data_IF_252390526356
#
_entry.id   IF_252390526356
#
_cell.length_a   1.000
_cell.length_b   1.000
_cell.length_c   1.000
_cell.angle_alpha   90.00
_cell.angle_beta   90.00
_cell.angle_gamma   90.00
#
_symmetry.space_group_name_H-M   'P 1'
#
loop_
_entity.id
_entity.type
_entity.pdbx_description
1 polymer ?
#
# COMPACT_ATOMS: atom_id res chain seq x y z
N UNK A 1 -11.77 1.81 -23.28
CA UNK A 1 -11.22 0.73 -23.25
C UNK A 1 -11.00 -0.01 -21.13
N UNK A 2 -11.84 0.43 -20.55
CA UNK A 2 -11.53 -0.01 -19.49
C UNK A 2 -11.79 -1.53 -18.78
N UNK A 3 -12.40 -2.34 -19.68
CA UNK A 3 -12.42 -3.50 -19.08
C UNK A 3 -11.43 -4.38 -18.70
N UNK A 4 -9.74 -4.14 -19.83
CA UNK A 4 -9.21 -5.38 -19.80
C UNK A 4 -8.11 -4.86 -18.72
N UNK A 5 -7.56 -3.59 -18.00
CA UNK A 5 -7.10 -3.25 -17.19
C UNK A 5 -7.56 -3.62 -15.50
N UNK A 6 -9.10 -3.69 -15.53
CA UNK A 6 -9.68 -4.36 -14.77
C UNK A 6 -9.73 -5.32 -14.31
N UNK A 7 -9.73 -6.24 -15.57
CA UNK A 7 -9.44 -7.76 -15.44
C UNK A 7 -8.11 -8.61 -15.11
N UNK A 8 -6.81 -7.80 -15.06
CA UNK A 8 -5.50 -8.00 -15.27
C UNK A 8 -5.58 -7.87 -13.66
N UNK A 9 -5.92 -6.70 -12.89
CA UNK A 9 -5.76 -6.16 -12.05
C UNK A 9 -6.57 -6.72 -10.84
N UNK A 10 -7.77 -7.41 -11.12
CA UNK A 10 -8.64 -8.40 -10.57
C UNK A 10 -7.63 -9.82 -10.08
N UNK A 11 -6.94 -10.51 -11.50
CA UNK A 11 -5.60 -11.09 -10.85
C UNK A 11 -4.91 -11.41 -10.44
N UNK A 12 -4.04 -10.15 -9.91
CA UNK A 12 -3.11 -9.49 -8.93
C UNK A 12 -4.09 -9.77 -7.88
N UNK A 13 -4.71 -9.62 -7.67
CA UNK A 13 -5.41 -9.64 -6.29
C UNK A 13 -5.95 -11.21 -5.81
N UNK A 14 -6.51 -11.88 -6.82
CA UNK A 14 -6.66 -13.55 -7.21
C UNK A 14 -5.03 -14.12 -6.87
N UNK A 15 -4.24 -13.32 -6.83
CA UNK A 15 -2.81 -13.77 -6.82
C UNK A 15 -2.23 -14.13 -5.23
N UNK A 16 -2.43 -12.60 -5.02
CA UNK A 16 -1.88 -12.08 -3.45
C UNK A 16 -2.86 -13.32 -2.61
N UNK A 17 -4.25 -13.68 -2.61
CA UNK A 17 -5.16 -14.44 -2.10
C UNK A 17 -4.97 -16.09 -1.92
N UNK A 18 -4.30 -15.97 -3.37
CA UNK A 18 -3.37 -17.64 -3.37
C UNK A 18 -2.45 -17.80 -2.89
N UNK A 19 -1.42 -16.76 -2.97
CA UNK A 19 -0.26 -16.87 -2.21
C UNK A 19 -0.40 -16.58 -0.31
N UNK A 20 -0.98 -15.97 -0.42
CA UNK A 20 -1.19 -15.84 1.33
C UNK A 20 -2.29 -16.65 2.39
N UNK A 21 -3.10 -17.36 1.30
CA UNK A 21 -4.25 -18.26 1.68
C UNK A 21 -5.40 -17.33 2.44
N UNK A 22 -5.39 -16.18 2.26
CA UNK A 22 -6.59 -15.27 3.41
C UNK A 22 -8.01 -15.10 2.68
N UNK A 23 -8.70 -15.89 3.48
CA UNK A 23 -9.78 -15.72 2.98
C UNK A 23 -10.59 -14.96 4.08
N UNK A 24 -11.67 -14.29 4.24
CA UNK A 24 -12.65 -13.38 4.88
C UNK A 24 -13.95 -12.76 3.78
N UNK A 25 -14.95 -12.69 4.22
CA UNK A 25 -15.75 -11.56 3.66
C UNK A 25 -15.60 -10.33 3.75
N UNK A 26 -15.37 -10.17 2.34
CA UNK A 26 -14.90 -8.96 1.85
C UNK A 26 -15.67 -7.12 2.86
N UNK A 27 -15.06 -6.47 3.61
CA UNK A 27 -15.88 -5.03 3.70
C UNK A 27 -16.75 -4.08 3.09
N UNK A 28 -17.40 -3.72 4.05
CA UNK A 28 -18.10 -2.48 3.16
C UNK A 28 -17.47 -1.69 2.64
N UNK A 29 -18.22 -0.40 1.69
CA UNK A 29 -17.01 0.65 1.46
C UNK A 29 -16.65 1.62 2.07
N UNK A 30 -15.68 2.40 2.18
CA UNK A 30 -15.48 3.12 3.10
C UNK A 30 -14.58 4.77 2.03
N UNK A 31 -14.39 4.73 1.16
CA UNK A 31 -13.24 5.46 0.55
C UNK A 31 -14.02 7.22 0.16
N UNK A 32 -15.25 7.17 0.24
CA UNK A 32 -15.77 8.16 -0.70
C UNK A 32 -15.30 9.86 -0.15
N UNK A 33 -15.55 9.49 1.29
CA UNK A 33 -15.14 10.60 2.19
C UNK A 33 -13.81 10.80 1.78
N UNK A 34 -12.47 10.07 1.32
CA UNK A 34 -11.35 10.15 1.58
C UNK A 34 -11.18 11.13 0.12
N UNK A 35 -12.38 10.32 -1.09
CA UNK A 35 -12.32 10.82 -2.38
C UNK A 35 -12.69 12.09 -2.44
N UNK A 36 -13.53 12.83 -1.95
CA UNK A 36 -14.29 13.81 -1.83
C UNK A 36 -13.12 14.73 -1.31
N UNK A 37 -12.71 14.77 -0.22
CA UNK A 37 -11.60 15.80 0.32
C UNK A 37 -10.17 15.85 -0.20
N UNK A 38 -9.69 14.57 -0.96
CA UNK A 38 -8.65 14.76 -2.15
C UNK A 38 -9.10 14.95 -3.47
N UNK A 39 -10.24 15.67 -4.10
CA UNK A 39 -11.17 15.53 -5.01
C UNK A 39 -10.70 14.76 -6.10
N UNK A 40 -9.98 13.66 -5.93
CA UNK A 40 -9.67 12.92 -7.70
C UNK A 40 -10.46 11.06 -6.58
N UNK A 41 -10.94 10.36 -7.47
CA UNK A 41 -10.88 9.26 -6.95
C UNK A 41 -9.77 7.91 -6.83
N UNK A 42 -9.49 7.13 -6.05
CA UNK A 42 -8.82 6.34 -5.65
C UNK A 42 -8.45 5.02 -6.44
N UNK A 43 -7.45 4.67 -6.72
CA UNK A 43 -6.84 3.62 -7.75
C UNK A 43 -8.13 2.14 -7.17
N UNK A 44 -8.95 1.79 -8.39
CA UNK A 44 -9.79 0.57 -7.65
C UNK A 44 -9.29 -0.44 -7.38
N UNK A 45 -8.20 -1.24 -7.66
CA UNK A 45 -7.46 -1.89 -7.20
C UNK A 45 -6.69 -2.14 -5.50
N UNK A 46 -6.67 -0.81 -5.64
CA UNK A 46 -6.35 -0.63 -3.84
C UNK A 46 -7.31 -0.34 -3.07
N UNK A 47 -8.26 -0.02 -3.52
CA UNK A 47 -10.20 -0.15 -2.72
C UNK A 47 -10.61 -1.28 -2.48
N UNK A 48 -9.73 -1.77 -3.56
CA UNK A 48 -10.59 -3.94 -3.37
C UNK A 48 -9.38 -4.55 -2.50
N UNK A 49 -8.15 -4.28 -1.95
CA UNK A 49 -7.42 -4.40 -1.98
C UNK A 49 -7.97 -4.36 -0.45
N UNK A 50 -7.75 -3.06 0.09
CA UNK A 50 -8.63 -3.18 1.35
C UNK A 50 -9.81 -3.36 1.46
N UNK A 51 -11.08 -3.95 0.96
CA UNK A 51 -12.07 -4.58 0.74
C UNK A 51 -11.80 -6.06 1.27
N UNK A 52 -10.66 -6.51 0.74
CA UNK A 52 -10.19 -8.42 1.19
C UNK A 52 -9.66 -8.37 2.42
N UNK A 53 -8.61 -7.64 2.04
CA UNK A 53 -7.68 -7.08 2.74
C UNK A 53 -7.81 -6.46 4.29
N UNK A 54 -8.81 -6.68 5.24
CA UNK A 54 -8.88 -5.94 6.08
C UNK A 54 -7.76 -5.61 7.31
N UNK A 55 -7.84 -4.50 8.21
CA UNK A 55 -6.87 -4.12 8.81
C UNK A 55 -5.68 -4.88 9.36
N UNK A 56 -4.45 -5.14 8.84
CA UNK A 56 -3.34 -6.07 9.47
C UNK A 56 -2.23 -5.55 8.30
N UNK A 57 -1.25 -6.44 7.78
CA UNK A 57 -0.06 -6.29 7.45
C UNK A 57 -0.05 -7.63 6.65
N UNK A 58 0.66 -7.66 5.29
CA UNK A 58 1.45 -8.44 4.48
C UNK A 58 2.71 -9.15 4.79
N UNK A 59 2.35 -10.08 5.43
CA UNK A 59 3.85 -10.68 5.62
C UNK A 59 4.53 -10.12 7.21
N UNK A 60 3.45 -9.41 8.03
CA UNK A 60 3.90 -8.79 8.77
C UNK A 60 4.38 -7.25 8.45
N UNK A 61 4.90 -7.31 6.88
CA UNK A 61 5.97 -5.86 6.70
C UNK A 61 5.07 -5.24 6.03
N UNK A 62 4.29 -4.85 5.31
CA UNK A 62 3.29 -3.78 4.38
C UNK A 62 2.22 -3.63 5.33
N UNK A 63 1.34 -2.18 5.33
CA UNK A 63 0.52 -2.24 5.68
C UNK A 63 -0.41 -1.44 4.77
N UNK A 64 -1.59 -1.69 4.29
CA UNK A 64 -2.55 -0.40 3.45
C UNK A 64 -3.01 0.34 4.89
N UNK A 65 -2.76 1.69 4.55
CA UNK A 65 -3.47 2.76 5.24
C UNK A 65 -5.14 3.00 4.72
N UNK A 66 -5.66 3.45 5.56
CA UNK A 66 -7.27 3.24 5.94
C UNK A 66 -7.98 4.35 5.50
N UNK A 67 -9.53 4.42 5.62
CA UNK A 67 -9.95 5.38 4.77
C UNK A 67 -10.07 5.96 5.95
N UNK A 68 -10.68 5.94 7.33
CA UNK A 68 -11.19 6.76 8.79
C UNK A 68 -10.59 5.77 9.82
N UNK A 69 -10.51 7.04 11.31
CA UNK A 69 -10.11 6.59 11.90
C UNK A 69 -10.67 5.94 12.89
N UNK A 70 -11.61 5.10 12.93
CA UNK A 70 -12.50 4.53 14.16
C UNK A 70 -12.42 2.98 14.52
N UNK A 71 -11.12 3.22 14.17
CA UNK A 71 -10.45 1.77 14.52
C UNK A 71 -8.97 2.02 14.44
N UNK A 72 -8.11 2.88 13.73
CA UNK A 72 -6.97 2.72 13.11
C UNK A 72 -6.05 3.89 13.22
N UNK A 73 -5.09 3.62 13.46
CA UNK A 73 -3.79 4.49 14.03
C UNK A 73 -3.33 5.26 12.72
N UNK A 74 -3.90 4.90 11.69
CA UNK A 74 -2.80 5.64 10.24
C UNK A 74 -3.70 5.39 8.89
N UNK A 75 -5.13 6.79 9.41
CA UNK A 75 -5.99 7.03 8.86
C UNK A 75 -5.09 7.59 7.26
N UNK A 76 -5.70 7.50 6.30
CA UNK A 76 -4.72 8.05 4.78
C UNK A 76 -4.90 10.14 4.95
N UNK A 77 -5.97 10.13 5.23
CA UNK A 77 -6.58 11.54 5.00
C UNK A 77 -5.55 12.29 6.31
N UNK A 78 -5.77 11.64 7.27
CA UNK A 78 -4.59 12.60 8.32
C UNK A 78 -3.07 12.30 8.35
N UNK A 79 -2.71 11.32 7.42
CA UNK A 79 -1.32 11.11 6.93
C UNK A 79 -0.94 12.14 5.68
N UNK A 80 -1.86 12.13 4.81
CA UNK A 80 -1.89 13.19 3.89
C UNK A 80 -1.98 14.64 4.31
N UNK A 81 -3.02 15.00 5.19
CA UNK A 81 -3.06 15.82 5.50
C UNK A 81 -2.02 16.87 6.44
N UNK A 82 -1.38 15.96 7.18
CA UNK A 82 -0.30 16.07 8.22
C UNK A 82 0.99 16.55 7.07
N UNK A 83 1.30 15.56 6.32
CA UNK A 83 2.79 15.80 5.52
C UNK A 83 2.10 16.98 5.00
N UNK A 84 1.32 17.29 4.44
CA UNK A 84 0.62 18.73 3.36
C UNK A 84 1.41 19.35 4.50
N UNK A 85 0.36 19.84 5.53
CA UNK A 85 0.48 21.06 6.23
C UNK A 85 2.24 20.65 7.10
N UNK A 86 3.01 20.02 7.15
CA UNK A 86 4.00 19.84 7.58
C UNK A 86 5.40 20.50 6.53
N UNK A 87 4.80 19.94 5.34
CA UNK A 87 5.72 20.33 4.11
C UNK A 87 5.42 22.10 3.73
N UNK A 88 4.31 22.17 3.83
CA UNK A 88 3.69 23.92 4.04
C UNK A 88 4.62 25.00 4.89
N UNK A 89 4.70 23.95 5.93
CA UNK A 89 5.53 24.76 6.79
C UNK A 89 7.29 24.85 7.47
N UNK A 90 7.13 24.27 6.82
CA UNK A 90 9.21 23.65 6.82
C UNK A 90 9.65 23.15 5.58
N UNK A 91 10.08 23.90 4.88
CA UNK A 91 11.33 23.67 3.60
C UNK A 91 11.98 22.07 3.91
N UNK A 92 12.88 21.85 4.43
CA UNK A 92 13.23 21.06 4.44
C UNK A 92 12.29 19.56 4.50
N UNK A 93 11.25 19.84 4.94
CA UNK A 93 10.13 18.73 5.25
C UNK A 93 9.59 19.01 3.90
N UNK A 94 9.30 19.96 2.79
CA UNK A 94 8.74 19.96 1.53
C UNK A 94 10.08 19.14 0.79
N UNK A 95 11.03 19.14 0.66
CA UNK A 95 12.50 18.71 0.45
C UNK A 95 12.24 17.32 0.23
N UNK A 96 12.24 16.70 1.68
CA UNK A 96 12.02 15.14 1.21
C UNK A 96 11.41 14.35 0.56
N UNK A 97 10.24 15.40 -0.10
CA UNK A 97 9.43 15.08 -1.06
C UNK A 97 9.69 14.94 -2.31
N UNK A 98 10.61 16.01 -2.58
CA UNK A 98 10.79 16.31 -3.79
C UNK A 98 11.48 15.19 -4.67
N UNK A 99 11.38 14.97 -5.84
CA UNK A 99 10.76 16.43 -7.10
C UNK A 99 9.51 16.12 -6.92
N UNK A 100 8.74 15.13 -6.64
CA UNK A 100 7.24 14.74 -6.73
C UNK A 100 6.22 15.93 -6.13
N UNK A 101 6.65 16.35 -5.03
CA UNK A 101 5.87 16.94 -4.15
C UNK A 101 4.61 16.30 -3.58
N UNK A 102 4.39 16.66 -2.48
CA UNK A 102 2.92 16.28 -1.95
C UNK A 102 1.94 16.53 -2.80
N UNK A 103 0.63 15.69 -2.98
CA UNK A 103 -0.61 16.01 -3.83
C UNK A 103 -0.88 16.89 -3.01
N UNK A 104 -1.43 17.77 -3.87
CA UNK A 104 -2.53 19.03 -3.74
C UNK A 104 -3.54 19.34 -4.56
N UNK A 105 -4.52 19.40 -4.21
CA UNK A 105 -5.84 19.34 -4.43
C UNK A 105 -5.51 20.89 -5.73
N UNK A 106 -4.78 21.67 -5.25
CA UNK A 106 -4.50 23.27 -6.28
C UNK A 106 -3.28 22.64 -7.27
N UNK A 107 -2.66 21.68 -6.80
CA UNK A 107 -1.53 21.30 -8.04
C UNK A 107 -1.46 21.15 -8.55
N UNK A 108 -2.98 19.83 -8.86
CA UNK A 108 -3.48 18.60 -9.18
C UNK A 108 -2.48 17.45 -9.02
N UNK A 109 -1.15 17.56 -8.87
CA UNK A 109 -0.50 16.30 -8.93
C UNK A 109 0.40 16.01 -7.76
N UNK A 110 1.19 15.08 -7.34
CA UNK A 110 2.10 15.09 -6.42
C UNK A 110 1.69 13.40 -6.06
N UNK A 111 2.49 13.32 -4.37
CA UNK A 111 2.43 12.42 -3.75
C UNK A 111 1.21 11.81 -2.92
N UNK A 112 0.35 10.81 -3.01
CA UNK A 112 -0.59 10.43 -1.60
C UNK A 112 0.42 9.23 -1.42
N UNK A 113 0.23 9.01 -0.16
CA UNK A 113 0.53 8.18 0.49
C UNK A 113 -0.43 7.20 0.82
N UNK A 114 -0.51 5.51 0.66
CA UNK A 114 -1.09 4.44 0.45
C UNK A 114 -0.67 4.02 1.69
N UNK A 115 0.40 3.53 1.81
CA UNK A 115 1.01 2.72 2.78
C UNK A 115 1.90 2.65 3.41
N UNK A 116 2.41 1.98 4.34
CA UNK A 116 3.53 2.15 5.47
C UNK A 116 3.75 0.62 5.65
N UNK A 117 5.52 0.14 5.78
CA UNK A 117 6.29 -0.52 5.87
C UNK A 117 6.82 -0.64 7.30
N UNK A 118 7.00 -1.80 7.95
CA UNK A 118 7.64 -1.77 9.39
C UNK A 118 8.79 -1.15 9.71
N UNK A 119 9.58 -0.71 7.97
CA UNK A 119 11.09 -0.09 8.20
C UNK A 119 11.27 1.32 7.61
N UNK A 120 9.99 2.14 7.88
CA UNK A 120 10.12 3.78 7.78
C UNK A 120 9.68 3.58 6.06
N UNK A 121 9.69 2.59 5.49
CA UNK A 121 9.95 2.67 3.65
C UNK A 121 7.87 3.52 3.64
N UNK A 122 8.41 4.19 2.73
CA UNK A 122 7.10 4.73 2.44
C UNK A 122 6.55 4.26 1.30
N UNK A 123 5.48 4.53 0.45
CA UNK A 123 4.91 3.56 -0.36
C UNK A 123 3.57 4.46 -0.94
N UNK A 124 3.74 5.19 -2.08
CA UNK A 124 2.92 6.90 -2.55
C UNK A 124 2.06 6.23 -3.97
N UNK A 125 1.57 6.78 -4.41
CA UNK A 125 0.86 7.10 -5.53
C UNK A 125 1.41 8.59 -6.03
N UNK A 126 1.81 8.51 -7.23
CA UNK A 126 2.16 9.75 -7.97
C UNK A 126 0.75 9.55 -8.70
N UNK A 127 0.02 10.88 -8.04
CA UNK A 127 -1.45 10.77 -8.31
C UNK A 127 -1.18 12.38 -9.34
N UNK A 128 -2.06 12.16 -10.48
CA UNK A 128 -2.58 13.30 -11.53
C UNK A 128 -4.03 13.43 -11.96
N UNK A 129 -4.31 14.16 -11.42
CA UNK A 129 -5.75 14.78 -11.51
C UNK A 129 -6.40 14.94 -13.07
N UNK A 130 -5.39 14.35 -14.16
CA UNK A 130 -5.84 14.77 -15.49
C UNK A 130 -5.79 13.21 -15.88
N UNK A 131 -4.87 12.23 -15.24
CA UNK A 131 -4.72 10.71 -15.13
C UNK A 131 -5.56 9.88 -14.54
N UNK A 132 -6.48 9.01 -15.43
CA UNK A 132 -7.05 7.80 -14.99
C UNK A 132 -6.28 7.14 -13.47
N UNK A 133 -7.05 7.28 -12.42
CA UNK A 133 -5.92 6.59 -11.20
C UNK A 133 -5.73 5.43 -11.01
N UNK A 134 -6.52 4.38 -11.76
CA UNK A 134 -6.00 3.26 -12.42
C UNK A 134 -4.79 2.73 -12.76
N UNK A 135 -4.11 3.86 -13.52
CA UNK A 135 -2.89 4.15 -14.30
C UNK A 135 -1.70 4.98 -13.53
N UNK A 136 -2.03 5.65 -12.12
CA UNK A 136 -1.33 6.43 -11.42
C UNK A 136 -0.23 5.49 -10.90
N UNK A 137 1.02 5.70 -11.18
CA UNK A 137 2.41 4.95 -10.83
C UNK A 137 2.33 4.55 -9.06
N UNK A 138 3.06 3.45 -8.68
CA UNK A 138 3.29 3.31 -7.77
C UNK A 138 4.87 3.95 -7.52
N UNK A 139 5.42 4.93 -6.83
CA UNK A 139 6.57 5.62 -6.48
C UNK A 139 6.64 5.15 -4.84
N UNK A 140 7.92 4.33 -4.61
CA UNK A 140 8.63 4.02 -3.38
C UNK A 140 9.66 4.07 -3.23
N UNK A 141 10.44 4.03 -1.75
CA UNK A 141 11.82 4.20 -1.18
C UNK A 141 11.90 3.29 0.06
N UNK A 142 12.63 2.28 0.34
CA UNK A 142 13.02 1.67 1.41
C UNK A 142 13.31 2.62 2.82
N UNK A 143 13.81 4.18 2.88
CA UNK A 143 13.58 4.91 4.01
C UNK A 143 13.88 5.96 3.51
N UNK A 144 13.48 7.18 4.45
CA UNK A 144 13.56 8.13 3.95
C UNK A 144 14.87 8.99 3.50
N UNK A 145 15.27 9.41 2.57
CA UNK A 145 16.22 9.78 2.14
C UNK A 145 17.07 8.90 0.89
N UNK A 146 16.44 7.48 0.88
CA UNK A 146 16.86 6.92 -0.42
C UNK A 146 16.05 6.76 -1.67
N UNK A 147 16.83 6.59 -2.68
CA UNK A 147 16.27 7.18 -3.87
C UNK A 147 15.17 6.62 -4.06
N UNK A 148 13.95 7.53 -4.89
CA UNK A 148 12.61 7.25 -5.34
C UNK A 148 12.63 6.16 -6.45
N UNK A 149 11.85 4.96 -6.26
CA UNK A 149 11.79 4.17 -7.21
C UNK A 149 10.09 4.22 -7.77
N UNK A 150 10.32 4.21 -9.19
CA UNK A 150 9.12 4.35 -9.87
C UNK A 150 8.83 3.12 -10.93
N UNK A 151 7.57 2.55 -10.35
CA UNK A 151 6.80 1.06 -10.98
C UNK A 151 5.56 1.84 -11.85
N UNK A 152 5.67 1.96 -13.00
CA UNK A 152 4.23 2.07 -13.82
C UNK A 152 3.59 0.34 -13.99
N UNK A 153 2.77 0.44 -12.52
CA UNK A 153 1.89 -1.07 -12.71
C UNK A 153 1.09 -0.93 -11.52
N UNK A 154 -0.04 -1.58 -11.20
CA UNK A 154 -1.36 -1.31 -10.44
C UNK A 154 -0.44 -1.66 -8.66
N UNK A 155 -1.60 -1.13 -7.77
CA UNK A 155 -0.90 -1.22 -6.45
C UNK A 155 -0.69 -2.74 -6.25
N UNK A 156 -1.91 -3.79 -6.59
CA UNK A 156 -2.27 -4.95 -6.62
C UNK A 156 -0.85 -5.88 -6.89
N UNK A 157 -0.32 -5.40 -8.31
CA UNK A 157 0.91 -6.13 -8.63
C UNK A 157 2.04 -5.54 -8.03
N UNK A 158 2.13 -4.61 -7.49
CA UNK A 158 3.07 -3.88 -6.77
C UNK A 158 3.75 -4.99 -5.24
N UNK A 159 2.15 -5.07 -4.51
CA UNK A 159 2.30 -5.81 -3.36
C UNK A 159 2.27 -7.25 -3.75
N UNK A 160 2.19 -7.89 -5.10
CA UNK A 160 2.56 -9.48 -5.27
C UNK A 160 3.93 -9.74 -5.72
N UNK A 161 4.35 -8.88 -6.30
CA UNK A 161 5.72 -8.69 -6.83
C UNK A 161 6.50 -8.28 -5.17
N UNK A 162 6.40 -7.53 -4.09
CA UNK A 162 6.91 -7.40 -3.36
C UNK A 162 6.98 -8.69 -2.10
N UNK A 163 6.05 -9.69 -1.87
CA UNK A 163 5.45 -11.00 -1.23
C UNK A 163 5.85 -12.06 -2.30
N UNK A 164 6.17 -11.77 -3.00
CA UNK A 164 6.51 -13.43 -3.84
C UNK A 164 7.20 -13.34 -5.07
N UNK A 165 7.91 -12.27 -5.48
CA UNK A 165 9.06 -12.54 -6.23
C UNK A 165 10.15 -12.09 -5.66
N UNK A 166 11.36 -13.00 -5.77
CA UNK A 166 12.59 -12.85 -5.17
C UNK A 166 13.50 -11.82 -6.15
N UNK A 167 13.18 -11.67 -7.02
CA UNK A 167 13.81 -10.92 -8.15
C UNK A 167 13.69 -9.29 -8.04
N UNK A 168 12.30 -8.86 -7.15
CA UNK A 168 12.25 -7.58 -6.85
C UNK A 168 12.90 -7.10 -6.40
N UNK A 169 13.89 -6.78 -6.30
CA UNK A 169 14.59 -5.74 -5.78
C UNK A 169 14.51 -4.02 -6.12
N UNK A 170 14.19 -3.49 -4.86
CA UNK A 170 14.86 -3.93 -3.46
C UNK A 170 14.01 -3.96 -2.47
N UNK A 171 12.70 -4.41 -2.97
CA UNK A 171 11.49 -4.05 -2.30
C UNK A 171 11.03 -5.33 -1.68
N UNK A 172 11.21 -6.72 -2.31
CA UNK A 172 11.14 -7.76 -2.06
C UNK A 172 11.46 -8.25 -0.62
N UNK A 173 10.73 -9.02 -0.18
CA UNK A 173 10.37 -9.61 0.80
C UNK A 173 10.57 -11.61 0.84
N UNK A 174 9.98 -11.43 -0.24
CA UNK A 174 10.45 -13.17 -0.61
C UNK A 174 11.59 -13.50 -0.85
N UNK A 175 13.09 -12.77 -0.44
CA UNK A 175 14.21 -13.50 -0.53
C UNK A 175 14.66 -13.10 1.07
N UNK A 176 15.65 -14.24 1.48
CA UNK A 176 15.24 -15.79 1.22
C UNK A 176 13.83 -16.46 1.18
N UNK A 177 13.31 -17.37 0.21
CA UNK A 177 12.10 -17.56 -0.18
C UNK A 177 11.36 -18.25 1.00
N UNK A 178 10.23 -17.37 1.54
CA UNK A 178 9.19 -17.69 2.70
C UNK A 178 7.93 -17.31 2.05
N UNK A 179 6.85 -18.11 2.73
CA UNK A 179 5.95 -18.15 2.79
C UNK A 179 5.09 -16.90 2.49
N UNK A 180 4.29 -16.00 1.89
CA UNK A 180 3.62 -14.94 2.71
C UNK A 180 2.50 -15.25 3.16
N UNK A 181 2.26 -14.40 4.39
CA UNK A 181 0.94 -14.25 4.93
C UNK A 181 0.38 -13.25 4.89
N UNK A 182 -0.89 -13.28 5.36
CA UNK A 182 -1.78 -11.75 5.93
C UNK A 182 -1.82 -12.04 7.95
N UNK A 183 -1.61 -10.95 8.27
CA UNK A 183 -1.80 -10.51 10.03
C UNK A 183 -2.72 -9.83 9.91
N UNK A 184 -4.00 -9.98 10.26
CA UNK A 184 -4.78 -8.88 11.24
C UNK A 184 -4.20 -8.27 12.39
N UNK A 185 -4.89 -6.89 12.71
CA UNK A 185 -4.06 -6.40 13.59
C UNK A 185 -4.83 -7.29 15.25
N UNK A 186 -6.12 -8.02 14.84
CA UNK A 186 -6.55 -8.03 15.89
C UNK A 186 -6.04 -9.63 16.04
N UNK A 187 -5.02 -10.41 15.04
CA UNK A 187 -4.66 -11.79 15.34
C UNK A 187 -3.81 -11.96 16.57
N UNK A 188 -3.45 -12.54 17.26
CA UNK A 188 -2.47 -13.07 18.43
C UNK A 188 -1.45 -12.53 17.72
N UNK A 189 -0.33 -10.97 18.17
CA UNK A 189 1.11 -10.85 17.68
C UNK A 189 2.09 -11.98 18.21
N UNK A 190 2.43 -12.60 17.16
CA UNK A 190 3.60 -13.78 17.39
C UNK A 190 4.65 -13.70 18.65
N UNK A 191 4.71 -13.95 19.81
CA UNK A 191 5.41 -13.50 20.82
C UNK A 191 7.11 -13.88 20.37
N UNK A 192 7.44 -14.58 19.92
CA UNK A 192 9.31 -15.07 19.52
C UNK A 192 8.92 -14.80 17.71
N UNK A 193 10.10 -14.57 17.74
CA UNK A 193 11.03 -15.19 16.48
C UNK A 193 10.57 -16.21 15.85
N UNK A 194 10.59 -17.32 16.82
CA UNK A 194 10.08 -19.03 15.87
C UNK A 194 8.85 -19.35 15.36
N UNK A 195 7.68 -18.40 15.92
CA UNK A 195 6.74 -18.30 15.98
C UNK A 195 6.66 -16.86 14.53
N UNK A 196 7.32 -16.43 14.36
CA UNK A 196 7.36 -15.53 13.44
C UNK A 196 7.84 -16.21 12.12
N UNK A 197 8.98 -17.25 12.07
CA UNK A 197 9.72 -17.96 10.99
C UNK A 197 8.36 -19.09 10.75
N UNK A 198 7.61 -19.54 11.98
CA UNK A 198 6.78 -20.74 11.75
C UNK A 198 5.26 -20.04 10.58
N UNK A 199 5.31 -18.67 10.60
CA UNK A 199 3.99 -18.10 9.70
C UNK A 199 4.71 -18.32 8.15
N UNK A 200 5.79 -18.04 8.02
CA UNK A 200 6.65 -18.20 6.82
C UNK A 200 7.22 -19.52 6.37
N UNK A 201 6.85 -20.23 6.88
CA UNK A 201 7.18 -21.99 6.53
C UNK A 201 6.54 -22.41 5.48
N UNK A 202 7.15 -22.46 4.37
CA UNK A 202 6.51 -22.95 3.51
C UNK A 202 5.74 -24.45 3.59
N UNK A 203 6.53 -24.98 4.45
CA UNK A 203 5.48 -26.58 4.82
C UNK A 203 4.59 -26.29 5.96
N UNK A 204 4.44 -25.63 6.38
CA UNK A 204 2.74 -25.21 7.22
C UNK A 204 1.87 -25.80 6.28
N UNK A 205 0.78 -26.39 7.19
CA UNK A 205 -0.01 -27.15 7.06
C UNK A 205 -0.99 -26.54 7.83
N UNK A 206 -2.23 -25.44 7.48
CA UNK A 206 -3.25 -24.87 7.71
C UNK A 206 -3.67 -25.77 8.65
#
# INVERSE_FOLDING_TARGET
>A
MTVKGQKTTMKWIDRIVEETEWHQEPEGPGWEQVEAELGVALPTDFKELSRRFVPGSFSGYLSLLRPTDEHDEQPLLSMWSGSRQSAAMNEFVAQMYAPYGIYGTETGQGLIQWGSDMTEGDQFWLADRSVDPDRWPVISRKESGEPWHRFDMPTAEFIYRMIADPEFKPFTIANPPRRAFYLPYWAPYPPSAEEWEALSDRNRRN
#
